data_IF_003790092357
#
_entry.id   IF_003790092357
#
_cell.length_a   1.000
_cell.length_b   1.000
_cell.length_c   1.000
_cell.angle_alpha   90.00
_cell.angle_beta   90.00
_cell.angle_gamma   90.00
#
_symmetry.space_group_name_H-M   'P 1'
#
loop_
_entity.id
_entity.type
_entity.pdbx_description
1 polymer ?
#
# COMPACT_ATOMS: atom_id res chain seq x y z
N UNK A 1 -10.56 -3.66 -34.13
CA UNK A 1 -11.22 -2.47 -33.51
C UNK A 1 -9.78 -2.67 -32.42
N UNK A 2 -9.22 -1.04 -32.21
CA UNK A 2 -8.31 -1.03 -31.09
C UNK A 2 -9.51 -0.76 -29.74
N UNK A 3 -9.38 -1.60 -29.18
CA UNK A 3 -10.55 -1.07 -27.99
C UNK A 3 -9.54 0.78 -27.59
N UNK A 4 -10.96 1.26 -27.43
CA UNK A 4 -10.41 2.71 -26.93
C UNK A 4 -10.59 2.69 -25.19
N UNK A 5 -8.87 2.20 -24.41
CA UNK A 5 -9.11 2.64 -23.24
C UNK A 5 -9.79 3.61 -22.63
N UNK A 6 -10.52 3.45 -21.32
CA UNK A 6 -11.40 4.39 -21.07
C UNK A 6 -10.84 4.92 -20.46
N UNK A 7 -10.23 6.25 -20.21
CA UNK A 7 -8.82 6.73 -19.01
C UNK A 7 -10.10 7.03 -17.68
N UNK A 8 -9.23 7.06 -16.37
CA UNK A 8 -9.82 7.46 -15.24
C UNK A 8 -9.70 9.01 -15.33
N UNK A 9 -8.41 9.30 -15.71
CA UNK A 9 -7.99 11.02 -15.76
C UNK A 9 -7.72 11.11 -17.22
N UNK A 10 -8.41 12.52 -17.95
CA UNK A 10 -8.17 12.89 -19.08
C UNK A 10 -7.11 13.39 -19.62
N UNK A 11 -5.57 13.50 -18.82
CA UNK A 11 -4.74 13.83 -18.93
C UNK A 11 -3.66 13.30 -19.08
N UNK A 12 -3.99 12.05 -18.26
CA UNK A 12 -3.25 10.78 -18.72
C UNK A 12 -3.04 9.83 -19.73
N UNK A 13 -2.55 10.53 -20.97
CA UNK A 13 -2.91 9.93 -22.09
C UNK A 13 -2.13 8.28 -22.46
N UNK A 14 -2.04 7.43 -23.29
CA UNK A 14 -1.89 6.63 -23.23
C UNK A 14 0.15 6.45 -23.34
N UNK A 15 0.39 7.89 -23.97
CA UNK A 15 1.56 8.10 -24.82
C UNK A 15 2.45 8.54 -23.30
N UNK A 16 2.00 8.76 -22.04
CA UNK A 16 2.42 9.75 -20.93
C UNK A 16 2.74 8.81 -20.18
N UNK A 17 1.26 7.64 -20.18
CA UNK A 17 1.27 6.81 -19.03
C UNK A 17 2.28 5.77 -19.47
N UNK A 18 2.47 5.26 -20.92
CA UNK A 18 3.68 4.94 -21.49
C UNK A 18 5.22 5.05 -20.73
N UNK A 19 5.37 6.47 -21.02
CA UNK A 19 6.62 6.78 -20.45
C UNK A 19 6.95 6.99 -19.14
N UNK A 20 5.98 7.16 -18.14
CA UNK A 20 6.01 6.96 -16.87
C UNK A 20 6.15 5.97 -16.04
N UNK A 21 5.83 4.91 -16.90
CA UNK A 21 5.66 3.14 -16.24
C UNK A 21 7.03 3.27 -16.90
N UNK A 22 8.09 3.30 -18.13
CA UNK A 22 9.27 2.87 -18.51
C UNK A 22 9.68 4.13 -17.63
N UNK A 23 9.88 5.13 -17.63
CA UNK A 23 10.74 5.68 -16.14
C UNK A 23 10.93 5.15 -14.89
N UNK A 24 9.63 4.78 -14.17
CA UNK A 24 9.68 3.96 -13.17
C UNK A 24 10.41 2.90 -13.21
N UNK A 25 10.16 2.05 -14.05
CA UNK A 25 10.77 0.38 -13.76
C UNK A 25 12.40 0.86 -14.36
N UNK A 26 12.71 1.86 -15.34
CA UNK A 26 14.36 1.87 -15.32
C UNK A 26 14.60 2.41 -13.76
N UNK A 27 13.93 3.54 -13.32
CA UNK A 27 14.47 3.37 -12.06
C UNK A 27 14.47 2.56 -10.66
N UNK A 28 13.62 1.73 -10.66
CA UNK A 28 13.46 0.22 -9.86
C UNK A 28 14.84 -0.69 -10.30
N UNK A 29 14.85 -0.70 -11.77
CA UNK A 29 16.19 -1.65 -11.86
C UNK A 29 17.87 -0.89 -11.79
N UNK A 30 18.11 0.71 -11.46
CA UNK A 30 19.02 1.28 -10.78
C UNK A 30 18.94 1.09 -9.82
N UNK A 31 17.72 1.10 -9.02
CA UNK A 31 17.31 0.84 -7.11
C UNK A 31 18.27 -0.38 -6.95
N UNK A 32 18.03 -1.67 -7.94
CA UNK A 32 18.16 -2.92 -7.41
C UNK A 32 19.63 -2.92 -7.76
N UNK A 33 20.01 -2.56 -8.92
CA UNK A 33 21.64 -2.85 -9.26
C UNK A 33 22.83 -2.33 -8.07
N UNK A 34 22.04 -1.30 -7.33
CA UNK A 34 22.23 -0.89 -5.97
C UNK A 34 23.26 -1.75 -4.55
N UNK A 35 21.84 -2.54 -4.81
CA UNK A 35 21.42 -3.80 -3.10
C UNK A 35 22.94 -4.38 -3.50
N UNK A 36 23.86 -4.96 -3.61
CA UNK A 36 24.78 -6.10 -4.21
C UNK A 36 26.19 -5.48 -4.12
N UNK A 37 26.31 -3.93 -4.27
CA UNK A 37 27.33 -3.50 -3.90
C UNK A 37 27.72 -3.08 -2.48
N UNK A 38 28.79 -3.52 -2.06
CA UNK A 38 29.40 -3.53 -0.71
C UNK A 38 30.01 -1.49 -0.64
N UNK A 39 29.78 -0.79 -1.89
CA UNK A 39 30.57 0.55 -1.73
C UNK A 39 29.37 1.37 -1.05
N UNK A 40 27.71 0.78 -0.94
CA UNK A 40 26.91 1.73 -0.48
C UNK A 40 26.08 1.24 0.80
N UNK A 41 26.63 2.44 1.65
CA UNK A 41 26.05 2.37 3.05
C UNK A 41 24.81 1.97 3.22
N UNK A 42 24.57 0.67 4.31
CA UNK A 42 23.70 -0.12 4.43
C UNK A 42 22.04 1.13 4.92
N UNK A 43 22.28 2.64 5.33
CA UNK A 43 21.18 3.46 5.83
C UNK A 43 20.90 3.53 4.03
N UNK A 44 21.53 4.28 2.79
CA UNK A 44 21.35 4.32 2.15
C UNK A 44 20.63 3.28 0.82
N UNK A 45 21.25 2.09 1.32
CA UNK A 45 20.19 1.07 0.63
C UNK A 45 18.55 0.85 1.74
N UNK A 46 18.50 1.30 2.62
CA UNK A 46 17.41 1.43 3.08
C UNK A 46 16.33 2.28 2.91
N UNK A 47 17.18 3.84 2.44
CA UNK A 47 16.56 4.74 1.49
C UNK A 47 16.24 4.43 0.26
N UNK A 48 17.01 3.79 -0.23
CA UNK A 48 16.33 3.23 -1.88
C UNK A 48 15.64 2.29 -1.81
N UNK A 49 15.38 1.11 -1.05
CA UNK A 49 14.37 0.80 -0.57
C UNK A 49 12.95 1.05 -0.36
N UNK A 50 12.92 2.16 0.40
CA UNK A 50 11.65 3.07 0.49
C UNK A 50 11.40 3.67 -0.96
N UNK A 51 12.70 3.50 -1.69
CA UNK A 51 12.19 4.28 -3.36
C UNK A 51 11.45 3.46 -3.84
N UNK A 52 11.95 2.46 -3.76
CA UNK A 52 11.07 1.30 -4.56
C UNK A 52 9.68 0.97 -3.93
N UNK A 53 9.26 1.13 -2.73
CA UNK A 53 7.57 1.08 -2.38
C UNK A 53 7.09 1.99 -3.05
N UNK A 54 7.44 3.95 -3.11
CA UNK A 54 7.01 4.49 -3.68
C UNK A 54 6.75 4.42 -5.15
N UNK A 55 8.04 3.95 -5.99
CA UNK A 55 8.07 3.71 -7.75
C UNK A 55 6.73 2.95 -7.83
N UNK A 56 6.66 1.52 -6.87
CA UNK A 56 5.45 0.50 -7.58
C UNK A 56 4.47 0.78 -6.87
N UNK A 57 3.92 1.57 -5.99
CA UNK A 57 2.39 2.74 -5.45
C UNK A 57 2.45 3.41 -6.85
N UNK A 58 3.38 4.42 -7.68
CA UNK A 58 3.06 5.13 -8.53
C UNK A 58 2.79 4.78 -9.60
N UNK A 59 3.50 3.41 -10.43
CA UNK A 59 3.46 2.58 -11.29
C UNK A 59 1.70 1.86 -11.33
N UNK A 60 1.17 1.34 -10.34
CA UNK A 60 -0.03 0.44 -10.11
C UNK A 60 -0.94 1.90 -10.26
N UNK A 61 -0.93 3.61 -9.59
CA UNK A 61 -1.64 4.01 -10.13
C UNK A 61 -1.47 5.22 -10.97
N UNK A 62 -0.40 4.88 -11.94
CA UNK A 62 -0.27 5.01 -13.54
C UNK A 62 -1.15 4.54 -14.64
N UNK A 63 -0.88 2.78 -13.70
CA UNK A 63 -1.84 2.08 -14.71
C UNK A 63 -3.42 2.08 -14.30
N UNK A 64 -3.48 2.13 -13.13
CA UNK A 64 -5.07 2.47 -13.15
C UNK A 64 -5.42 3.83 -13.33
N UNK A 65 -4.73 4.85 -13.24
CA UNK A 65 -5.57 6.26 -13.85
C UNK A 65 -5.96 5.94 -15.35
N UNK A 66 -4.49 6.10 -15.79
CA UNK A 66 -4.20 5.53 -17.64
C UNK A 66 -5.42 4.63 -18.18
N UNK A 67 -6.57 3.93 -16.91
CA UNK A 67 -7.63 3.33 -17.49
C UNK A 67 -7.32 1.86 -17.95
N UNK A 68 -6.20 1.59 -17.63
CA UNK A 68 -5.97 -0.27 -18.03
C UNK A 68 -7.02 -1.27 -16.84
N UNK A 69 -6.87 -1.94 -16.98
CA UNK A 69 -7.75 -3.35 -16.84
C UNK A 69 -6.91 -3.39 -14.79
N UNK A 70 -8.08 -3.45 -13.97
CA UNK A 70 -7.59 -3.78 -12.54
C UNK A 70 -6.49 -4.75 -12.44
N UNK A 71 -7.21 -5.63 -13.10
CA UNK A 71 -6.26 -7.06 -13.10
C UNK A 71 -4.72 -6.38 -13.51
N UNK A 72 -4.43 -6.01 -14.21
CA UNK A 72 -2.79 -5.58 -14.89
C UNK A 72 -2.03 -5.03 -13.23
N UNK A 73 -2.78 -4.48 -12.37
CA UNK A 73 -2.14 -4.00 -11.33
C UNK A 73 -1.66 -4.98 -10.45
N UNK A 74 -1.76 -6.38 -10.49
CA UNK A 74 -1.71 -7.80 -9.57
C UNK A 74 0.04 -7.79 -9.89
N UNK A 75 0.75 -7.54 -11.15
CA UNK A 75 2.03 -7.87 -11.34
C UNK A 75 3.12 -7.43 -10.55
N UNK A 76 2.61 -6.05 -10.43
CA UNK A 76 3.39 -5.11 -9.37
C UNK A 76 3.24 -5.57 -7.60
N UNK A 77 2.07 -6.28 -7.29
CA UNK A 77 1.79 -6.78 -5.58
C UNK A 77 3.02 -7.43 -4.92
N UNK A 78 3.77 -8.21 -5.98
CA UNK A 78 4.59 -9.31 -5.51
C UNK A 78 6.03 -8.19 -5.43
N UNK A 79 6.59 -7.81 -6.33
CA UNK A 79 7.70 -6.58 -6.04
C UNK A 79 7.57 -5.46 -5.53
N UNK A 80 6.36 -5.19 -4.83
CA UNK A 80 6.04 -3.94 -4.05
C UNK A 80 6.18 -4.58 -2.04
N UNK A 81 5.70 -5.99 -2.16
CA UNK A 81 5.79 -6.67 -0.87
C UNK A 81 7.71 -6.55 -0.65
N UNK A 82 7.91 -7.31 -1.65
CA UNK A 82 9.59 -7.87 -1.65
C UNK A 82 10.41 -6.14 -1.38
N UNK A 83 9.94 -4.93 -1.95
CA UNK A 83 10.73 -3.81 -1.73
C UNK A 83 10.33 -3.30 -0.41
N UNK A 84 9.00 -3.56 0.61
CA UNK A 84 8.91 -3.79 1.72
C UNK A 84 9.69 -4.46 2.85
N UNK A 85 10.22 -5.71 2.26
CA UNK A 85 11.21 -7.08 3.09
C UNK A 85 12.53 -6.47 2.71
N UNK A 86 12.81 -5.39 1.78
CA UNK A 86 14.14 -5.19 1.58
C UNK A 86 14.33 -4.22 2.52
N UNK A 87 13.49 -2.84 2.41
CA UNK A 87 13.78 -2.15 3.80
C UNK A 87 13.81 -2.76 4.73
N UNK A 88 12.95 -3.35 5.33
CA UNK A 88 12.95 -3.71 6.64
C UNK A 88 14.37 -4.38 6.68
N UNK A 89 14.70 -5.43 5.88
CA UNK A 89 16.10 -6.15 5.91
C UNK A 89 17.45 -5.06 6.06
N UNK A 90 17.64 -3.68 5.38
CA UNK A 90 18.53 -3.10 5.16
C UNK A 90 18.41 -1.71 7.09
N UNK A 91 17.02 -1.93 6.83
CA UNK A 91 16.65 -1.25 8.78
C UNK A 91 17.27 -2.00 9.53
N UNK A 92 16.93 -3.12 9.34
CA UNK A 92 17.58 -4.32 10.69
C UNK A 92 19.01 -3.93 10.43
N UNK A 93 19.97 -4.08 9.25
CA UNK A 93 21.02 -4.15 9.12
C UNK A 93 22.11 -2.43 9.99
N UNK A 94 21.22 -1.43 9.33
CA UNK A 94 21.15 -0.16 9.61
C UNK A 94 21.50 0.41 11.05
N UNK A 95 20.64 -0.39 11.51
CA UNK A 95 20.66 0.68 13.22
C UNK A 95 21.20 -1.17 14.04
N UNK A 96 21.46 -2.04 13.20
CA UNK A 96 22.10 -3.60 14.70
C UNK A 96 21.37 -3.97 14.93
N UNK A 97 19.54 -3.63 15.10
CA UNK A 97 18.49 -3.99 16.07
C UNK A 97 17.27 -4.39 15.25
N UNK A 98 16.93 -5.55 15.50
CA UNK A 98 15.38 -5.72 14.87
C UNK A 98 14.11 -4.99 15.64
N UNK A 99 14.77 -4.44 16.55
CA UNK A 99 13.79 -3.31 17.24
C UNK A 99 13.84 -2.14 16.33
N UNK A 100 14.37 -1.84 15.71
CA UNK A 100 13.73 -0.91 14.39
C UNK A 100 12.17 -0.76 14.00
N UNK A 101 11.70 0.53 14.42
CA UNK A 101 10.82 0.75 13.70
C UNK A 101 9.77 0.38 12.92
N UNK A 102 8.84 -0.55 12.32
CA UNK A 102 8.37 -1.19 11.39
C UNK A 102 6.60 -0.22 11.30
N UNK A 103 6.40 0.52 12.83
CA UNK A 103 5.17 1.51 13.03
C UNK A 103 5.24 1.74 11.57
N UNK A 104 3.69 2.54 11.67
CA UNK A 104 3.32 3.86 10.87
C UNK A 104 3.68 4.90 11.40
N UNK A 105 4.85 5.64 11.28
CA UNK A 105 5.50 6.67 11.34
C UNK A 105 4.85 7.90 11.34
N UNK A 106 3.88 8.35 10.28
CA UNK A 106 3.08 9.42 9.54
C UNK A 106 1.83 8.77 8.92
N UNK A 107 0.67 9.24 8.82
CA UNK A 107 -0.58 9.32 7.93
C UNK A 107 -0.29 8.53 6.51
N UNK A 108 0.67 9.15 6.26
CA UNK A 108 0.99 8.65 4.34
C UNK A 108 1.78 7.35 4.58
N UNK A 109 2.61 7.03 5.46
CA UNK A 109 2.75 5.76 5.41
C UNK A 109 1.41 4.25 6.12
N UNK A 110 0.93 5.45 6.56
CA UNK A 110 -0.13 4.18 7.16
C UNK A 110 -1.30 4.24 6.28
N UNK A 111 -1.37 5.28 5.01
CA UNK A 111 -2.22 5.27 3.68
C UNK A 111 -1.89 4.32 2.76
N UNK A 112 -0.40 4.33 2.80
CA UNK A 112 0.29 3.73 1.88
C UNK A 112 0.18 2.14 1.80
N UNK A 113 0.29 1.72 3.56
CA UNK A 113 0.32 0.38 3.98
C UNK A 113 -1.59 0.00 3.53
N UNK A 114 -1.88 0.88 4.32
CA UNK A 114 -3.68 0.17 3.87
C UNK A 114 -4.03 0.16 2.35
N UNK A 115 -3.61 0.58 1.35
CA UNK A 115 -3.69 0.50 0.33
C UNK A 115 -3.22 -0.64 -0.41
N UNK A 116 -1.92 -1.11 0.11
CA UNK A 116 -1.30 -1.98 -0.38
C UNK A 116 -1.67 -3.42 -0.22
N UNK A 117 -2.54 -3.65 1.49
CA UNK A 117 -3.40 -4.58 2.32
C UNK A 117 -4.43 -4.46 1.23
N UNK A 118 -5.09 -3.80 1.21
CA UNK A 118 -6.61 -3.64 0.48
C UNK A 118 -6.15 -4.23 -1.22
N UNK A 119 -5.30 -3.97 -1.60
CA UNK A 119 -4.82 -4.31 -2.60
C UNK A 119 -4.92 -6.09 -3.60
N UNK A 120 -4.00 -6.31 -2.27
CA UNK A 120 -3.68 -7.51 -2.06
C UNK A 120 -4.63 -8.85 -1.64
N UNK A 121 -6.22 -8.13 -1.05
CA UNK A 121 -7.06 -8.21 -0.95
C UNK A 121 -7.94 -8.42 -1.77
N UNK A 122 -8.26 -7.35 -2.32
CA UNK A 122 -8.88 -7.11 -3.91
C UNK A 122 -8.97 -7.65 -4.80
N UNK A 123 -7.43 -7.83 -5.18
CA UNK A 123 -7.38 -8.59 -6.41
C UNK A 123 -6.81 -10.12 -6.21
N UNK A 124 -7.16 -10.49 -4.75
CA UNK A 124 -6.72 -11.89 -4.54
C UNK A 124 -5.70 -12.49 -4.69
N UNK A 125 -4.35 -12.01 -4.14
CA UNK A 125 -3.03 -12.14 -3.52
C UNK A 125 -2.92 -12.35 -2.15
N UNK A 126 -3.63 -12.86 -1.99
CA UNK A 126 -3.94 -13.47 -0.19
C UNK A 126 -2.85 -13.94 0.66
N UNK A 127 -1.83 -14.23 -0.39
CA UNK A 127 -0.53 -15.21 -0.20
C UNK A 127 0.88 -14.02 0.08
N UNK A 128 0.43 -13.17 0.06
CA UNK A 128 0.92 -11.98 0.25
C UNK A 128 1.12 -10.88 1.28
N UNK A 129 -0.31 -11.41 2.16
CA UNK A 129 -0.80 -10.85 2.98
C UNK A 129 0.59 -11.10 4.70
N UNK A 130 0.75 -12.30 4.87
CA UNK A 130 1.21 -12.63 6.18
C UNK A 130 3.02 -12.59 6.12
N UNK A 131 3.39 -12.12 4.43
CA UNK A 131 4.39 -11.13 4.25
C UNK A 131 4.31 -10.07 4.91
N UNK A 132 3.42 -9.19 4.49
CA UNK A 132 3.30 -7.78 5.17
C UNK A 132 2.85 -7.69 7.00
N UNK A 133 2.37 -8.62 7.04
CA UNK A 133 2.18 -8.66 9.01
C UNK A 133 3.11 -9.03 9.39
N UNK A 134 4.47 -9.99 8.77
CA UNK A 134 5.44 -10.63 9.13
C UNK A 134 6.24 -9.11 9.55
N UNK A 135 6.46 -8.45 8.60
CA UNK A 135 6.82 -6.80 8.61
C UNK A 135 6.16 -6.19 10.26
N UNK A 136 5.33 -5.32 9.85
CA UNK A 136 4.20 -5.10 9.98
C UNK A 136 3.80 -5.17 12.36
N UNK A 137 3.78 -6.35 12.49
CA UNK A 137 3.22 -6.61 13.45
C UNK A 137 3.84 -6.09 14.13
N UNK A 138 4.85 -6.04 14.31
CA UNK A 138 6.17 -5.94 15.38
C UNK A 138 5.74 -4.54 16.31
N UNK A 139 5.40 -4.00 15.56
CA UNK A 139 4.96 -2.06 16.60
C UNK A 139 3.05 -2.02 15.86
N UNK A 140 2.61 -2.57 15.27
CA UNK A 140 0.94 -2.67 14.90
C UNK A 140 -0.11 -3.47 15.54
N UNK A 141 0.95 -4.65 15.99
CA UNK A 141 -0.44 -5.66 16.06
C UNK A 141 -0.95 -5.10 17.86
N UNK A 142 -2.49 -5.04 17.87
CA UNK A 142 -3.34 -4.79 18.60
C UNK A 142 -3.50 -3.28 18.98
N UNK A 143 -2.57 -2.31 17.96
CA UNK A 143 -2.71 -0.97 18.11
C UNK A 143 -3.79 -0.17 17.50
N UNK A 144 -4.17 -1.02 16.11
CA UNK A 144 -5.59 -0.53 14.90
C UNK A 144 -5.97 -0.83 14.59
N UNK A 145 -7.29 -0.83 14.99
CA UNK A 145 -9.24 -1.67 14.24
C UNK A 145 -9.02 -1.69 13.18
N UNK A 146 -8.59 -1.09 11.93
CA UNK A 146 -8.85 -2.02 10.79
C UNK A 146 -7.93 -2.27 10.55
N UNK A 147 -6.53 -2.18 10.76
CA UNK A 147 -5.40 -3.28 10.58
C UNK A 147 -5.51 -4.70 11.15
N UNK A 148 -5.91 -4.91 12.59
CA UNK A 148 -6.92 -6.12 13.54
C UNK A 148 -8.01 -6.73 12.29
N UNK A 149 -9.26 -5.70 11.89
CA UNK A 149 -10.15 -6.53 11.69
C UNK A 149 -9.74 -6.66 10.18
N UNK A 150 -8.84 -5.91 9.01
CA UNK A 150 -8.90 -6.55 7.71
C UNK A 150 -7.84 -8.13 7.91
N UNK A 151 -6.52 -7.64 8.56
CA UNK A 151 -6.03 -9.22 8.85
C UNK A 151 -7.09 -10.64 9.89
N UNK A 152 -8.07 -9.81 10.59
CA UNK A 152 -9.03 -11.17 10.87
C UNK A 152 -9.68 -12.07 9.80
N UNK A 153 -9.90 -11.95 8.61
CA UNK A 153 -10.24 -12.62 8.05
C UNK A 153 -9.54 -13.75 7.12
N UNK A 154 -7.72 -13.60 7.72
CA UNK A 154 -7.07 -14.22 7.33
C UNK A 154 -6.35 -15.02 8.44
N UNK A 155 -6.84 -14.84 9.39
CA UNK A 155 -5.78 -14.94 10.93
C UNK A 155 -6.98 -15.20 11.72
N UNK A 156 -7.82 -16.02 12.51
CA UNK A 156 -8.31 -15.54 13.86
C UNK A 156 -8.29 -15.67 14.94
N UNK A 157 -6.56 -15.22 15.31
CA UNK A 157 -5.92 -14.84 16.09
C UNK A 157 -5.16 -13.80 16.69
N UNK A 158 -6.57 -13.07 15.62
CA UNK A 158 -6.25 -11.49 15.58
C UNK A 158 -6.50 -10.69 16.44
N UNK A 159 -6.05 -9.76 17.09
CA UNK A 159 -6.44 -8.92 18.65
C UNK A 159 -7.24 -8.16 18.29
N UNK A 160 -8.82 -8.09 18.83
CA UNK A 160 -9.60 -7.41 18.35
C UNK A 160 -9.82 -6.38 19.95
N UNK A 161 -9.49 -5.29 19.22
CA UNK A 161 -9.55 -3.48 19.31
C UNK A 161 -10.12 -2.54 18.87
N UNK A 162 -10.61 -1.48 19.25
CA UNK A 162 -11.70 -0.46 18.82
C UNK A 162 -10.23 0.85 19.01
N UNK A 163 -9.17 0.81 19.28
CA UNK A 163 -8.48 1.86 19.32
C UNK A 163 -8.22 2.37 17.86
N UNK A 164 -8.05 3.34 17.34
CA UNK A 164 -7.96 3.63 15.69
C UNK A 164 -6.19 4.23 16.09
N UNK A 165 -5.05 4.25 15.18
CA UNK A 165 -4.12 5.15 15.28
C UNK A 165 -4.14 6.46 14.58
N UNK A 166 -4.88 6.46 13.38
CA UNK A 166 -5.51 7.69 12.53
C UNK A 166 -6.95 7.41 12.23
N UNK A 167 -7.39 8.49 13.31
CA UNK A 167 -8.70 8.74 12.85
C UNK A 167 -9.72 9.15 12.49
N UNK A 168 -8.95 10.14 11.28
CA UNK A 168 -9.61 10.79 9.94
C UNK A 168 -8.37 10.87 9.44
N UNK A 169 -9.08 10.65 8.19
CA UNK A 169 -10.10 10.24 7.82
C UNK A 169 -10.72 8.56 8.15
N UNK A 170 -10.28 7.62 9.03
CA UNK A 170 -10.07 6.31 8.45
C UNK A 170 -11.36 5.77 9.51
N UNK A 171 -11.84 6.58 10.57
CA UNK A 171 -12.54 6.34 11.75
C UNK A 171 -14.16 5.75 10.99
N UNK A 172 -14.33 5.96 9.78
CA UNK A 172 -16.18 5.99 8.97
C UNK A 172 -15.57 4.58 8.33
N UNK A 173 -14.34 3.72 7.92
CA UNK A 173 -14.15 3.15 7.02
C UNK A 173 -13.79 1.30 8.05
N UNK A 174 -13.65 1.97 9.64
CA UNK A 174 -13.94 0.83 10.45
C UNK A 174 -15.68 0.25 10.95
N UNK A 175 -16.37 0.99 10.27
CA UNK A 175 -17.88 0.96 9.88
C UNK A 175 -18.14 0.01 9.06
N UNK A 176 -17.47 0.31 8.21
CA UNK A 176 -17.57 0.01 6.70
C UNK A 176 -17.31 -1.85 6.90
N UNK A 177 -16.22 -1.91 7.14
CA UNK A 177 -15.34 -2.97 6.88
C UNK A 177 -16.37 -3.97 8.36
N UNK A 178 -16.98 -3.97 9.85
CA UNK A 178 -17.52 -4.14 10.44
C UNK A 178 -18.72 -4.44 10.16
N UNK A 179 -19.48 -4.11 9.26
CA UNK A 179 -20.78 -3.93 8.68
C UNK A 179 -21.07 -5.62 8.37
N UNK A 180 -22.64 -5.62 9.24
CA UNK A 180 -22.41 -7.19 9.14
C UNK A 180 -23.33 -7.86 8.00
N UNK A 181 -23.83 -6.76 6.93
CA UNK A 181 -24.48 -7.36 5.81
C UNK A 181 -23.59 -6.80 4.41
N UNK A 182 -23.64 -6.76 3.33
CA UNK A 182 -22.90 -6.39 2.58
C UNK A 182 -23.78 -4.82 1.61
N UNK A 183 -24.98 -4.90 2.03
CA UNK A 183 -25.94 -3.68 1.80
C UNK A 183 -25.80 -2.52 2.68
N UNK A 184 -25.48 -2.85 3.51
CA UNK A 184 -24.73 -1.98 5.09
C UNK A 184 -23.82 -1.36 4.77
N UNK A 185 -22.20 -2.28 4.22
CA UNK A 185 -21.56 -1.79 4.23
C UNK A 185 -21.50 -1.17 3.10
N UNK A 186 -21.99 -1.00 1.84
CA UNK A 186 -22.17 -0.50 0.76
C UNK A 186 -22.70 0.80 1.14
N UNK A 187 -23.94 0.99 2.17
CA UNK A 187 -24.54 2.45 2.67
C UNK A 187 -23.42 3.16 3.09
N UNK A 188 -23.11 2.59 4.52
CA UNK A 188 -21.63 3.38 5.26
C UNK A 188 -20.73 3.55 3.97
N UNK A 189 -20.32 2.96 3.43
CA UNK A 189 -19.03 3.35 2.11
C UNK A 189 -19.79 4.64 1.47
N UNK A 190 -21.06 4.48 1.06
CA UNK A 190 -21.52 6.30 0.08
C UNK A 190 -21.20 7.08 0.91
N UNK A 191 -22.06 6.70 2.46
CA UNK A 191 -21.83 7.85 3.41
C UNK A 191 -20.57 8.43 3.77
N UNK A 192 -19.05 7.54 3.62
CA UNK A 192 -18.14 7.34 4.06
C UNK A 192 -17.41 8.51 2.77
N UNK A 193 -17.40 8.08 1.50
CA UNK A 193 -16.82 8.75 0.22
C UNK A 193 -17.82 10.53 -0.01
N UNK A 194 -19.28 10.22 0.73
CA UNK A 194 -19.50 11.79 0.36
C UNK A 194 -19.23 12.95 1.80
N UNK A 195 -19.03 12.02 2.67
CA UNK A 195 -18.00 13.22 3.56
C UNK A 195 -16.86 13.27 3.55
N UNK A 196 -16.07 12.35 2.79
CA UNK A 196 -14.15 12.14 2.49
C UNK A 196 -14.29 13.57 1.44
N UNK A 197 -14.91 13.47 0.18
CA UNK A 197 -14.38 13.88 -0.90
C UNK A 197 -14.51 15.86 -0.49
N UNK A 198 -16.04 15.89 -0.03
CA UNK A 198 -15.57 17.49 0.77
C UNK A 198 -15.07 18.54 1.57
N UNK A 199 -14.25 17.19 2.77
CA UNK A 199 -13.43 17.75 3.36
C UNK A 199 -11.75 18.29 3.06
N UNK A 200 -11.65 17.79 1.77
CA UNK A 200 -9.97 18.17 0.98
C UNK A 200 -10.37 19.05 0.32
N UNK A 201 -11.94 19.86 -0.07
CA UNK A 201 -11.95 21.15 -0.99
C UNK A 201 -11.84 22.14 0.03
N UNK A 202 -11.66 21.83 1.02
CA UNK A 202 -11.60 23.25 2.36
C UNK A 202 -9.83 23.12 3.03
N UNK A 203 -9.25 21.89 2.53
CA UNK A 203 -7.65 22.01 3.32
C UNK A 203 -7.00 23.10 2.07
#
# INVERSE_FOLDING_TARGET
MKETINRRQPFATEEYAKEMIRLIENSCQKIYSYFPSPAIHTNNKAIKASSLITNYCDMMLMIYTAGYRVESLTSNLEPLVAAYERKREFDILAYGSDEVCAGFGENDDYEQFLQTLSLCILLGRSELIPRLSAIFDRDNKGQDAIYETLLSFYDDSRVKTDALLFKRPFAGLLKVIRAATPKEASKLLDKYCKDWYPAFKKA
#
